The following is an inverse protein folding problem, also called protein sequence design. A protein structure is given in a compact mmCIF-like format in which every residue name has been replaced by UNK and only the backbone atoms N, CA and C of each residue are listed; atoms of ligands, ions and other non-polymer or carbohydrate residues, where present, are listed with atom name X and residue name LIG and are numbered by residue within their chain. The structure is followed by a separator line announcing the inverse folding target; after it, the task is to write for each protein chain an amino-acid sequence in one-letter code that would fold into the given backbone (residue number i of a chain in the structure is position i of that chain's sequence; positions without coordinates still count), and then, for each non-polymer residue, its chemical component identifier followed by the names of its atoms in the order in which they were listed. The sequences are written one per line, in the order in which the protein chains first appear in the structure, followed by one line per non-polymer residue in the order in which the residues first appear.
data_IF_133341183243
#
_entry.id   IF_133341183243
#
_cell.length_a   1.000
_cell.length_b   1.000
_cell.length_c   1.000
_cell.angle_alpha   90.00
_cell.angle_beta   90.00
_cell.angle_gamma   90.00
#
_symmetry.space_group_name_H-M   'P 1'
#
loop_
_entity.id
_entity.type
_entity.pdbx_description
1 polymer ?
#
# COMPACT_ATOMS: atom_id res chain seq x y z
N UNK A 1 10.07 1.75 13.29
CA UNK A 1 8.58 2.28 12.47
C UNK A 1 7.48 1.09 12.91
N UNK A 2 6.36 2.24 14.15
CA UNK A 2 5.11 1.15 14.82
C UNK A 2 4.19 1.11 13.24
N UNK A 3 3.61 -0.07 12.68
CA UNK A 3 2.79 0.11 11.64
C UNK A 3 1.77 -1.10 11.86
N UNK A 4 0.63 -0.21 11.83
CA UNK A 4 -0.46 -1.30 11.88
C UNK A 4 -1.37 -0.93 10.50
N UNK A 5 -1.92 -2.10 9.64
CA UNK A 5 -2.91 -1.63 9.09
C UNK A 5 -4.33 -2.59 9.26
N UNK A 6 -5.26 -1.81 9.09
CA UNK A 6 -6.55 -2.15 9.09
C UNK A 6 -7.41 -2.50 7.72
N UNK A 7 -7.87 -3.49 7.10
CA UNK A 7 -8.70 -3.84 5.64
C UNK A 7 -9.82 -2.84 5.88
N UNK A 8 -9.74 -1.66 4.94
CA UNK A 8 -10.72 -0.95 4.44
C UNK A 8 -11.62 -1.17 3.98
N UNK A 9 -11.01 -1.35 2.36
CA UNK A 9 -11.89 -2.24 1.19
C UNK A 9 -11.26 -3.59 0.32
N UNK A 10 -11.87 -4.58 -0.14
CA UNK A 10 -11.62 -5.35 -1.06
C UNK A 10 -11.67 -4.61 -2.25
N UNK A 11 -10.87 -5.06 -3.44
CA UNK A 11 -10.61 -4.64 -4.94
C UNK A 11 -10.24 -5.94 -6.00
N UNK A 12 -10.72 -5.58 -6.77
CA UNK A 12 -10.81 -7.00 -7.62
C UNK A 12 -9.71 -7.61 -7.92
N UNK A 13 -8.38 -6.87 -7.94
CA UNK A 13 -6.90 -7.46 -7.67
C UNK A 13 -6.04 -7.14 -6.39
N UNK A 14 -6.99 -6.46 -5.40
CA UNK A 14 -6.18 -6.04 -4.36
C UNK A 14 -6.72 -5.84 -3.13
N UNK A 15 -5.98 -5.02 -2.24
CA UNK A 15 -6.86 -4.68 -1.34
C UNK A 15 -6.39 -3.08 -0.65
N UNK A 16 -7.45 -2.65 -0.03
CA UNK A 16 -7.54 -0.93 0.54
C UNK A 16 -7.20 -0.91 2.24
N UNK A 17 -6.34 -0.54 2.66
CA UNK A 17 -5.81 -0.68 4.11
C UNK A 17 -5.89 0.86 4.47
N UNK A 18 -6.52 0.93 6.05
CA UNK A 18 -6.06 2.09 6.58
C UNK A 18 -5.12 1.48 7.57
N UNK A 19 -3.50 2.20 6.96
CA UNK A 19 -2.52 2.25 7.86
C UNK A 19 -2.69 3.71 8.63
N UNK A 20 -1.82 2.90 9.70
CA UNK A 20 -1.44 3.87 10.97
C UNK A 20 0.15 3.24 10.93
N UNK A 21 0.64 4.81 10.78
CA UNK A 21 2.64 4.68 10.72
C UNK A 21 2.92 5.66 11.50
N UNK A 22 3.34 5.28 12.73
CA UNK A 22 3.95 5.87 13.70
C UNK A 22 3.13 7.10 14.27
N UNK A 23 1.81 6.46 14.25
CA UNK A 23 0.88 7.86 14.70
C UNK A 23 -0.13 8.43 13.46
N UNK A 24 0.42 8.71 12.28
CA UNK A 24 0.28 9.56 11.38
C UNK A 24 -0.86 8.35 10.27
N UNK A 25 -2.03 8.77 10.05
CA UNK A 25 -2.88 8.10 9.16
C UNK A 25 -2.67 7.91 7.63
N UNK A 26 -2.61 7.09 7.06
CA UNK A 26 -2.07 7.03 5.41
C UNK A 26 -3.38 5.60 4.65
N UNK A 27 -3.58 6.11 3.32
CA UNK A 27 -4.22 4.99 2.78
C UNK A 27 -2.88 4.51 2.13
N UNK A 28 -3.62 2.95 2.44
CA UNK A 28 -2.24 2.09 1.41
C UNK A 28 -3.17 1.18 0.42
N UNK A 29 -2.95 0.94 -0.82
CA UNK A 29 -3.44 0.11 -1.59
C UNK A 29 -2.37 -1.09 -1.85
N UNK A 30 -2.51 -2.62 -2.20
CA UNK A 30 -1.78 -3.49 -2.15
C UNK A 30 -2.44 -3.92 -3.66
N UNK A 31 -2.05 -4.24 -4.68
CA UNK A 31 -2.20 -4.69 -6.07
C UNK A 31 -1.67 -5.92 -6.27
N UNK A 32 -2.37 -6.91 -6.33
CA UNK A 32 -1.55 -8.04 -7.43
C UNK A 32 -1.76 -7.94 -8.61
N UNK A 33 -0.24 -7.90 -9.71
CA UNK A 33 -0.16 -7.57 -11.09
C UNK A 33 1.24 -6.72 -10.77
N UNK A 34 1.68 -6.61 -12.54
CA UNK A 34 1.80 -5.32 -13.17
C UNK A 34 2.36 -3.89 -12.45
N UNK A 35 3.27 -3.39 -12.26
CA UNK A 35 2.75 -2.13 -11.89
C UNK A 35 3.05 -1.04 -13.51
N UNK A 36 1.12 -0.59 -12.66
CA UNK A 36 0.68 0.05 -13.64
C UNK A 36 0.46 1.16 -13.32
N UNK A 37 0.82 2.46 -13.79
CA UNK A 37 0.96 3.82 -13.31
C UNK A 37 -0.37 4.70 -13.68
N UNK A 38 -1.21 3.70 -15.30
CA UNK A 38 -2.23 3.83 -15.50
C UNK A 38 -3.49 3.41 -14.60
N UNK A 39 -3.37 2.43 -14.26
CA UNK A 39 -4.41 1.61 -13.45
C UNK A 39 -4.51 2.27 -12.28
N UNK A 40 -3.58 3.01 -11.55
CA UNK A 40 -3.89 3.79 -10.55
C UNK A 40 -4.74 5.20 -10.12
N UNK A 41 -5.41 5.37 -11.46
CA UNK A 41 -6.63 6.44 -11.52
C UNK A 41 -7.84 5.84 -11.54
N UNK A 42 -7.84 4.77 -11.73
CA UNK A 42 -8.82 3.42 -11.47
C UNK A 42 -9.03 3.27 -10.02
N UNK A 43 -7.71 3.43 -9.14
CA UNK A 43 -7.74 2.33 -8.44
C UNK A 43 -7.70 3.25 -6.96
N UNK A 44 -7.11 4.65 -7.31
CA UNK A 44 -6.83 5.38 -6.18
C UNK A 44 -8.25 6.79 -6.78
N UNK A 45 -9.73 6.72 -5.66
CA UNK A 45 -10.88 7.46 -5.67
C UNK A 45 -9.85 9.17 -5.76
N UNK A 46 -10.67 9.92 -7.13
CA UNK A 46 -9.82 11.30 -7.05
C UNK A 46 -10.20 12.43 -5.75
N UNK A 47 -11.40 12.12 -4.76
CA UNK A 47 -11.41 12.48 -3.71
C UNK A 47 -10.20 12.90 -2.28
N UNK A 48 -9.30 11.82 -2.69
CA UNK A 48 -8.30 11.42 -2.14
C UNK A 48 -7.21 12.52 -2.55
N UNK A 49 -6.74 13.01 -4.15
CA UNK A 49 -6.25 13.72 -4.55
C UNK A 49 -6.78 15.06 -4.52
N UNK A 50 -8.00 15.32 -4.87
CA UNK A 50 -8.78 16.40 -4.64
C UNK A 50 -8.43 17.07 -3.22
N UNK A 51 -8.47 16.18 -2.16
CA UNK A 51 -7.83 16.58 -0.74
C UNK A 51 -6.59 16.67 -0.61
N UNK A 52 -5.50 16.55 -1.64
CA UNK A 52 -4.40 17.20 -1.53
C UNK A 52 -3.57 15.75 -1.39
N UNK A 53 -4.03 14.82 -1.06
CA UNK A 53 -3.15 13.69 -0.93
C UNK A 53 -1.62 13.42 -2.28
N UNK A 54 -0.66 13.31 -1.69
CA UNK A 54 0.16 12.47 -2.92
C UNK A 54 0.05 11.29 -2.81
N UNK A 55 0.63 10.51 -4.44
CA UNK A 55 0.35 9.50 -4.55
C UNK A 55 1.56 8.97 -4.84
N UNK A 56 2.21 7.62 -3.91
CA UNK A 56 3.73 6.73 -3.88
C UNK A 56 3.28 6.06 -4.31
N UNK A 57 3.64 5.64 -5.00
CA UNK A 57 3.57 4.23 -5.74
C UNK A 57 4.56 3.41 -6.06
N UNK A 58 5.16 1.75 -5.87
CA UNK A 58 6.26 1.19 -5.98
C UNK A 58 5.79 0.16 -6.09
N UNK A 59 6.63 -0.87 -7.33
CA UNK A 59 6.85 -2.32 -7.20
C UNK A 59 7.19 -3.36 -5.99
N UNK A 60 6.56 -4.20 -6.05
CA UNK A 60 7.28 -5.37 -5.12
C UNK A 60 6.95 -6.21 -5.50
N UNK A 61 8.67 -6.32 -6.62
CA UNK A 61 9.22 -7.63 -7.51
C UNK A 61 9.65 -8.63 -7.07
N UNK A 62 10.12 -8.62 -5.74
CA UNK A 62 11.02 -10.02 -4.59
C UNK A 62 10.37 -9.66 -3.60
N UNK A 63 10.50 -11.13 -3.07
CA UNK A 63 9.77 -11.02 -1.35
C UNK A 63 11.11 -10.63 -0.68
N UNK A 64 12.52 -11.24 -1.08
CA UNK A 64 13.61 -11.20 -0.52
C UNK A 64 13.81 -9.40 -0.24
N UNK A 65 13.16 -8.29 -1.35
CA UNK A 65 13.65 -7.19 -1.29
C UNK A 65 12.43 -6.04 -1.25
N UNK A 66 10.80 -6.74 -0.57
CA UNK A 66 9.92 -6.29 -0.16
C UNK A 66 9.84 -5.30 0.98
N UNK A 67 10.97 -5.76 1.71
CA UNK A 67 11.18 -5.17 2.75
C UNK A 67 11.41 -3.68 2.29
N UNK A 68 12.94 -3.78 2.22
CA UNK A 68 13.28 -2.38 1.89
C UNK A 68 12.72 -1.58 0.76
N UNK A 69 11.69 -2.44 -0.50
CA UNK A 69 11.19 -1.48 -1.20
C UNK A 69 9.80 -0.83 -0.71
N UNK A 70 9.41 -1.58 0.49
CA UNK A 70 7.70 -1.01 0.70
C UNK A 70 8.51 0.29 2.24
N UNK A 71 9.47 0.34 2.72
CA UNK A 71 10.50 0.94 3.80
C UNK A 71 10.76 2.13 2.92
N UNK A 72 11.36 1.94 2.06
CA UNK A 72 11.73 3.19 1.11
C UNK A 72 10.49 3.95 1.09
N UNK A 73 9.08 3.36 0.47
CA UNK A 73 8.32 4.56 0.48
C UNK A 73 7.78 5.11 1.57
N UNK A 74 7.66 4.05 2.23
CA UNK A 74 6.83 4.51 3.71
C UNK A 74 8.11 5.58 4.60
N UNK A 75 9.00 6.12 4.02
CA UNK A 75 9.76 6.77 4.53
C UNK A 75 9.72 8.20 4.21
N UNK A 76 9.40 8.35 2.80
CA UNK A 76 8.92 9.31 1.87
C UNK A 76 7.41 9.88 2.12
N UNK A 77 6.51 9.15 2.92
CA UNK A 77 5.44 9.17 3.28
C UNK A 77 4.47 10.44 4.04
N UNK A 78 3.98 11.24 3.33
CA UNK A 78 3.56 12.60 4.54
C UNK A 78 1.84 11.95 5.02
N UNK A 79 1.78 12.33 6.32
CA UNK A 79 0.22 12.46 6.95
C UNK A 79 -0.64 12.11 5.66
N UNK A 80 -1.95 11.38 5.72
CA UNK A 80 -2.89 11.58 4.56
C UNK A 80 -2.60 11.31 3.18
N UNK A 81 -1.12 10.91 2.94
CA UNK A 81 -0.68 10.56 1.63
C UNK A 81 -1.37 9.23 1.16
N UNK A 82 -1.43 9.15 0.06
CA UNK A 82 -1.59 7.50 -0.71
C UNK A 82 -0.23 6.89 -1.22
N UNK A 83 -0.48 5.58 -0.76
CA UNK A 83 0.39 4.52 -0.83
C UNK A 83 0.07 3.54 -2.16
N UNK A 84 0.99 2.93 -3.56
CA UNK A 84 0.06 1.91 -4.29
C UNK A 84 1.50 0.97 -4.19
N UNK A 85 1.10 -0.12 -3.63
CA UNK A 85 1.99 -1.29 -3.82
C UNK A 85 1.85 -2.27 -4.83
N UNK A 86 2.05 -2.25 -6.08
CA UNK A 86 2.18 -3.41 -6.80
C UNK A 86 2.85 -4.96 -6.86
N UNK A 87 2.57 -5.67 -6.39
CA UNK A 87 3.33 -6.95 -6.11
C UNK A 87 3.17 -7.90 -7.21
N UNK A 88 4.72 -8.11 -8.02
CA UNK A 88 4.55 -9.38 -8.73
C UNK A 88 3.49 -10.06 -8.89
N UNK A 89 3.48 -10.78 -7.72
CA UNK A 89 2.92 -12.10 -7.65
C UNK A 89 2.25 -12.43 -5.69
N UNK A 90 1.48 -13.59 -5.36
CA UNK A 90 0.74 -13.76 -4.23
C UNK A 90 1.52 -14.03 -3.20
N UNK A 91 3.17 -14.29 -3.43
CA UNK A 91 3.88 -14.68 -2.56
C UNK A 91 4.55 -12.58 -1.92
N UNK A 92 4.73 -11.77 -3.15
CA UNK A 92 5.10 -10.95 -2.98
C UNK A 92 3.55 -9.79 -2.14
N UNK A 93 2.69 -10.16 -2.63
CA UNK A 93 1.58 -9.63 -1.97
C UNK A 93 1.30 -10.19 -0.27
N UNK A 94 1.11 -11.64 -0.05
CA UNK A 94 1.25 -12.17 1.16
C UNK A 94 2.34 -11.19 2.11
N UNK A 95 3.99 -11.25 1.79
CA UNK A 95 4.56 -10.72 2.40
C UNK A 95 4.56 -9.12 2.42
N UNK A 96 3.71 -8.37 1.37
CA UNK A 96 3.68 -6.55 1.29
C UNK A 96 2.44 -6.80 2.87
N UNK A 97 1.37 -7.35 2.73
CA UNK A 97 0.53 -7.28 3.84
C UNK A 97 1.37 -7.84 5.24
N UNK A 98 1.77 -8.21 5.27
CA UNK A 98 2.05 -8.74 6.54
C UNK A 98 3.19 -8.03 6.98
N UNK A 99 4.05 -6.67 6.41
CA UNK A 99 4.93 -5.86 6.76
C UNK A 99 4.21 -4.74 6.93
N UNK A 100 2.92 -4.62 6.52
CA UNK A 100 2.16 -3.28 6.81
C UNK A 100 1.26 -3.78 7.45
N UNK A 101 1.33 -4.89 8.64
CA UNK A 101 1.12 -5.21 10.23
C UNK A 101 -0.91 -4.90 9.68
N UNK A 102 -1.02 -5.71 8.70
CA UNK A 102 -2.47 -5.92 8.79
C UNK A 102 -2.26 -7.48 9.33
N UNK A 103 -3.42 -7.11 10.69
CA UNK A 103 -3.81 -8.26 11.87
C UNK A 103 -3.88 -10.17 10.56
N UNK A 104 -3.42 -10.92 10.90
CA UNK A 104 -4.14 -11.99 10.58
C UNK A 104 -4.97 -12.36 11.59
N UNK A 105 -6.48 -12.37 11.39
CA UNK A 105 -7.61 -12.47 11.64
C UNK A 105 -7.37 -13.85 12.38
N UNK A 106 -7.15 -14.59 13.50
CA UNK A 106 -7.34 -16.11 14.08
C UNK A 106 -8.83 -16.16 14.15
#
# INVERSE_FOLDING_TARGET
MEITSRRQATLEHGLCLATTLDGANLTVYVILGDADLEAIAGIVPPELVEAGANIHAAGVDDTTLAQEQIDQVLENVNPDDVVVFFCADENCYGAALDLLGLPVDD
#
